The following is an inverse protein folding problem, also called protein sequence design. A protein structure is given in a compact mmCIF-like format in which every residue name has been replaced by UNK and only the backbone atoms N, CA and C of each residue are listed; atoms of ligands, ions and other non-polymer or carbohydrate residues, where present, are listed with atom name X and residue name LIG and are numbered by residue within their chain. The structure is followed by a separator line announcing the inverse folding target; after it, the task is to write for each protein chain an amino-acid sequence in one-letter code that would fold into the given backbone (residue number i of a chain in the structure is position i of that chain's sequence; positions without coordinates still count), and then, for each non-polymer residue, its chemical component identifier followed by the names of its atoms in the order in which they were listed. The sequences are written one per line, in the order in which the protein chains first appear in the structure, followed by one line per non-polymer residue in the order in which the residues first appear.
data_IF_259727462753
#
_entry.id   IF_259727462753
#
_cell.length_a   1.000
_cell.length_b   1.000
_cell.length_c   1.000
_cell.angle_alpha   90.00
_cell.angle_beta   90.00
_cell.angle_gamma   90.00
#
_symmetry.space_group_name_H-M   'P 1'
#
loop_
_entity.id
_entity.type
_entity.pdbx_description
1 polymer ?
#
# COMPACT_ATOMS: atom_id res chain seq x y z
N UNK A 1 -14.28 -16.14 1.02
CA UNK A 1 -13.13 -15.41 0.82
C UNK A 1 -12.03 -16.14 0.20
N UNK A 2 -12.15 -16.71 -0.93
CA UNK A 2 -11.22 -17.19 -1.86
C UNK A 2 -10.84 -16.39 -2.82
N UNK A 3 -10.82 -15.52 -3.23
CA UNK A 3 -9.94 -14.91 -4.30
C UNK A 3 -9.06 -13.48 -4.26
N UNK A 4 -7.85 -13.50 -3.49
CA UNK A 4 -6.78 -12.73 -4.15
C UNK A 4 -5.65 -13.63 -4.15
N UNK A 5 -6.17 -14.08 -5.37
CA UNK A 5 -4.62 -14.81 -6.07
C UNK A 5 -3.25 -14.93 -6.02
N UNK A 6 -2.44 -14.46 -4.75
CA UNK A 6 -1.30 -13.84 -5.13
C UNK A 6 -0.69 -13.37 -3.90
N UNK A 7 0.72 -13.38 -3.73
CA UNK A 7 1.24 -12.52 -2.20
C UNK A 7 0.30 -11.47 -1.72
N UNK A 8 0.21 -10.86 -2.73
CA UNK A 8 -0.83 -9.06 -2.34
C UNK A 8 -1.98 -10.01 -1.23
N UNK A 9 -2.51 -10.71 -1.59
CA UNK A 9 -3.60 -11.44 -0.28
C UNK A 9 -3.26 -11.63 0.62
N UNK A 10 -2.00 -12.36 0.11
CA UNK A 10 -1.08 -12.67 1.87
C UNK A 10 -0.46 -11.20 2.93
N UNK A 11 -0.21 -10.40 1.83
CA UNK A 11 0.15 -9.55 2.68
C UNK A 11 -0.95 -8.75 3.37
N UNK A 12 -2.12 -7.86 2.53
CA UNK A 12 -3.42 -7.54 3.37
C UNK A 12 -3.57 -8.14 4.04
N UNK A 13 -4.08 -9.69 4.37
CA UNK A 13 -4.22 -10.55 5.01
C UNK A 13 -3.28 -10.14 6.73
N UNK A 14 -2.19 -10.31 6.58
CA UNK A 14 -1.33 -9.74 7.79
C UNK A 14 -1.27 -8.23 8.26
N UNK A 15 -1.15 -7.24 6.82
CA UNK A 15 -2.14 -5.89 7.55
C UNK A 15 -3.18 -5.70 8.46
N UNK A 16 -4.42 -6.49 8.38
CA UNK A 16 -5.48 -6.51 8.64
C UNK A 16 -5.24 -7.33 10.20
N UNK A 17 -4.65 -8.53 9.80
CA UNK A 17 -4.65 -9.43 11.18
C UNK A 17 -3.81 -8.26 12.48
N UNK A 18 -3.06 -7.41 12.48
CA UNK A 18 -2.08 -7.11 12.83
C UNK A 18 -2.56 -5.76 13.32
N UNK A 19 -3.53 -4.97 12.25
CA UNK A 19 -4.06 -4.09 12.67
C UNK A 19 -5.34 -4.31 13.55
N UNK A 20 -6.09 -5.27 12.99
CA UNK A 20 -7.33 -6.15 14.16
C UNK A 20 -6.35 -6.17 15.41
N UNK A 21 -5.65 -6.69 15.37
CA UNK A 21 -4.74 -6.99 17.06
C UNK A 21 -4.78 -5.72 17.93
N UNK A 22 -4.04 -4.76 17.21
CA UNK A 22 -3.47 -3.41 17.68
C UNK A 22 -5.04 -2.23 17.93
N UNK A 23 -6.27 -2.58 16.99
CA UNK A 23 -7.26 -1.73 17.44
C UNK A 23 -7.70 -2.68 18.96
N UNK A 24 -7.60 -3.82 18.80
CA UNK A 24 -8.73 -4.27 20.27
C UNK A 24 -7.72 -4.27 21.19
N UNK A 25 -6.80 -3.63 21.58
CA UNK A 25 -5.72 -2.87 22.63
C UNK A 25 -6.17 -1.64 22.55
N UNK A 26 -6.91 -1.25 22.01
CA UNK A 26 -7.59 0.80 21.81
C UNK A 26 -6.53 1.33 21.60
N UNK A 27 -5.84 0.95 20.34
CA UNK A 27 -5.25 2.10 18.99
C UNK A 27 -6.38 2.60 18.45
N UNK A 28 -5.21 3.60 17.85
CA UNK A 28 -6.73 4.78 17.35
C UNK A 28 -7.12 3.88 15.95
N UNK A 29 -7.64 4.13 14.83
CA UNK A 29 -7.60 3.66 13.97
C UNK A 29 -6.73 3.80 12.63
N UNK A 30 -5.70 4.65 12.49
CA UNK A 30 -4.72 5.19 11.49
C UNK A 30 -3.49 4.58 12.62
N UNK A 31 -3.51 4.65 13.74
CA UNK A 31 -1.86 4.00 14.30
C UNK A 31 -2.32 2.46 14.20
N UNK A 32 -3.54 1.85 14.36
CA UNK A 32 -3.55 0.48 14.25
C UNK A 32 -3.36 -0.13 12.34
N UNK A 33 -3.60 0.62 11.50
CA UNK A 33 -3.50 -0.14 9.72
C UNK A 33 -1.98 0.95 9.78
N UNK A 34 -1.38 1.55 10.47
CA UNK A 34 -0.20 2.00 10.45
C UNK A 34 0.87 0.61 11.10
N UNK A 35 0.80 0.16 12.27
CA UNK A 35 1.03 -1.02 12.77
C UNK A 35 0.70 -1.89 11.83
N UNK A 36 -0.43 -2.51 11.59
CA UNK A 36 -0.29 -3.63 10.31
C UNK A 36 0.37 -3.01 8.62
N UNK A 37 0.38 -2.04 8.85
CA UNK A 37 1.62 -1.84 7.72
C UNK A 37 2.55 -1.99 7.77
N UNK A 38 3.73 -1.63 9.06
CA UNK A 38 4.51 -1.94 9.50
C UNK A 38 5.03 -3.72 9.40
N UNK A 39 4.38 -4.34 9.69
CA UNK A 39 4.16 -5.77 9.75
C UNK A 39 4.20 -6.54 8.54
N UNK A 40 3.24 -5.82 7.58
CA UNK A 40 3.02 -6.18 5.86
C UNK A 40 4.19 -5.99 5.31
N UNK A 41 5.17 -4.93 5.97
CA UNK A 41 6.52 -4.51 5.12
C UNK A 41 7.72 -5.59 5.87
N UNK A 42 7.51 -5.66 7.16
CA UNK A 42 8.56 -6.39 7.73
C UNK A 42 8.39 -8.17 7.10
N UNK A 43 7.02 -8.59 6.72
CA UNK A 43 7.44 -10.06 5.64
C UNK A 43 7.22 -9.88 4.75
N UNK A 44 6.75 -9.08 3.96
CA UNK A 44 6.99 -8.37 2.42
C UNK A 44 8.40 -7.80 2.37
N UNK A 45 8.99 -7.64 2.80
CA UNK A 45 10.51 -6.93 2.60
C UNK A 45 10.38 -5.65 1.66
N UNK A 46 9.12 -5.16 1.98
CA UNK A 46 9.19 -3.60 0.88
C UNK A 46 8.95 -2.38 1.72
N UNK A 47 9.87 -1.51 1.13
CA UNK A 47 9.51 -0.05 1.89
C UNK A 47 9.09 1.14 0.82
N UNK A 48 8.97 2.05 0.78
CA UNK A 48 9.19 3.62 -0.07
C UNK A 48 9.90 3.31 -0.68
N UNK A 49 9.90 3.38 -2.64
CA UNK A 49 10.62 3.23 -3.53
C UNK A 49 10.92 2.08 -3.82
N UNK A 50 10.11 0.92 -3.39
CA UNK A 50 10.20 -0.31 -3.92
C UNK A 50 9.59 -0.96 -5.32
N UNK A 51 8.19 0.43 -5.31
CA UNK A 51 7.36 0.29 -6.28
C UNK A 51 6.10 -0.65 -6.33
N UNK A 52 5.68 -0.37 -4.92
CA UNK A 52 4.91 -1.40 -4.44
C UNK A 52 3.72 -0.56 -4.13
N UNK A 53 2.25 -1.42 -3.17
CA UNK A 53 1.08 -0.84 -2.85
C UNK A 53 1.42 0.11 -1.32
N UNK A 54 2.64 -0.12 -1.07
CA UNK A 54 3.39 0.88 0.42
C UNK A 54 3.58 1.85 0.18
N UNK A 55 4.17 1.86 -1.38
CA UNK A 55 4.23 3.84 -2.08
C UNK A 55 2.80 4.20 -1.56
N UNK A 56 1.80 3.95 -1.80
CA UNK A 56 0.81 4.61 -1.34
C UNK A 56 0.14 4.56 -0.45
N UNK A 57 -0.12 3.23 0.22
CA UNK A 57 -0.33 2.55 1.44
C UNK A 57 -0.13 3.67 2.59
N UNK A 58 1.16 3.45 2.61
CA UNK A 58 1.89 4.33 3.83
C UNK A 58 1.67 6.23 3.58
N UNK A 59 1.34 6.95 2.88
CA UNK A 59 1.31 8.52 2.55
C UNK A 59 -0.09 8.34 3.06
N UNK A 60 -0.92 7.60 2.66
CA UNK A 60 -2.27 7.53 2.57
C UNK A 60 -2.43 7.28 4.11
N UNK A 61 -2.02 6.54 4.87
CA UNK A 61 -2.33 6.30 6.27
C UNK A 61 -1.86 7.52 7.15
N UNK A 62 -0.64 8.08 6.82
CA UNK A 62 0.22 9.11 7.87
C UNK A 62 -1.31 10.13 7.56
N UNK A 63 -1.70 10.66 6.64
CA UNK A 63 -1.98 11.40 6.21
C UNK A 63 -3.81 11.30 6.39
N UNK A 64 -4.46 9.97 7.09
CA UNK A 64 -5.63 9.75 7.12
C UNK A 64 -6.17 10.56 8.58
N UNK A 65 -5.07 11.71 9.48
CA UNK A 65 -5.59 12.29 10.94
C UNK A 65 -6.08 13.13 10.07
N UNK A 66 -5.11 14.32 9.10
CA UNK A 66 -5.79 15.10 8.56
C UNK A 66 -7.26 15.00 7.33
N UNK A 67 -8.12 13.41 7.24
CA UNK A 67 -9.12 13.49 6.54
C UNK A 67 -9.03 12.30 5.56
N UNK A 68 -10.14 12.38 5.37
CA UNK A 68 -9.93 10.94 4.15
C UNK A 68 -9.81 11.37 2.33
N UNK A 69 -10.12 12.88 2.53
CA UNK A 69 -9.77 13.27 1.11
C UNK A 69 -8.19 13.82 1.11
N UNK A 70 -7.55 13.72 2.14
CA UNK A 70 -6.10 14.02 2.34
C UNK A 70 -5.87 12.82 2.43
N UNK A 71 -6.18 11.74 3.45
CA UNK A 71 -5.90 10.12 2.47
C UNK A 71 -5.66 9.66 1.22
N UNK A 72 -6.91 10.30 0.60
CA UNK A 72 -7.04 9.89 -0.98
C UNK A 72 -5.90 10.39 -2.40
N UNK A 73 -5.69 11.58 -1.26
CA UNK A 73 -4.70 12.34 -2.38
C UNK A 73 -3.21 12.03 -2.25
N UNK A 74 -3.10 11.57 -1.00
CA UNK A 74 -1.94 11.07 -0.54
C UNK A 74 -1.18 9.53 -1.40
N UNK A 75 -2.83 9.16 -1.25
CA UNK A 75 -2.12 7.77 -2.13
C UNK A 75 -2.26 8.00 -3.45
N UNK A 76 -3.06 8.43 -4.02
CA UNK A 76 -2.89 9.09 -5.24
C UNK A 76 -1.83 9.65 -6.14
N UNK A 77 -0.75 10.81 -5.06
CA UNK A 77 0.25 10.81 -5.67
C UNK A 77 1.20 9.74 -5.25
N UNK A 78 1.31 9.16 -4.37
CA UNK A 78 2.37 7.85 -4.08
C UNK A 78 1.60 6.60 -5.09
N UNK A 79 0.81 6.24 -5.63
CA UNK A 79 0.71 5.53 -7.08
C UNK A 79 1.31 6.39 -7.96
N UNK A 80 0.93 7.44 -8.15
CA UNK A 80 1.30 8.22 -9.61
C UNK A 80 2.98 8.22 -9.83
N UNK A 81 4.01 7.90 -8.40
CA UNK A 81 5.02 8.17 -8.48
C UNK A 81 5.95 6.84 -8.59
N UNK A 82 5.13 5.97 -8.47
CA UNK A 82 5.60 4.36 -8.83
C UNK A 82 5.80 4.72 -10.43
N UNK A 83 4.97 5.56 -11.22
CA UNK A 83 5.66 5.35 -12.73
C UNK A 83 6.85 5.54 -13.05
N UNK A 84 7.43 6.79 -12.53
CA UNK A 84 8.98 7.03 -12.03
C UNK A 84 9.82 6.16 -12.11
N UNK A 85 9.04 4.57 -11.20
CA UNK A 85 10.48 3.90 -10.78
C UNK A 85 10.78 2.99 -11.49
N UNK A 86 11.83 3.33 -11.77
CA UNK A 86 12.67 1.91 -13.10
C UNK A 86 13.05 0.52 -12.03
N UNK A 87 13.15 0.49 -11.16
CA UNK A 87 13.38 -0.91 -10.91
C UNK A 87 12.44 -1.62 -9.55
N UNK A 88 11.54 -2.26 -9.81
CA UNK A 88 10.96 -2.85 -8.86
C UNK A 88 11.32 -3.95 -7.95
N UNK A 89 11.97 -3.32 -6.85
CA UNK A 89 12.26 -4.46 -5.52
C UNK A 89 11.94 -5.49 -4.75
N UNK A 90 11.01 -5.93 -4.81
CA UNK A 90 9.68 -6.54 -4.53
C UNK A 90 8.78 -7.21 -5.85
N UNK A 91 7.90 -8.09 -5.48
CA UNK A 91 7.11 -8.65 -5.64
C UNK A 91 7.46 -9.47 -7.31
N UNK A 92 5.98 -9.66 -8.19
CA UNK A 92 6.70 -9.94 -9.54
C UNK A 92 6.78 -8.89 -10.58
N UNK A 93 6.81 -7.72 -10.10
CA UNK A 93 7.34 -6.52 -11.07
C UNK A 93 8.93 -6.93 -10.99
N UNK A 94 9.66 -7.22 -9.95
CA UNK A 94 11.01 -7.45 -10.18
C UNK A 94 11.60 -8.39 -10.99
N UNK A 95 10.30 -8.77 -11.65
CA UNK A 95 10.92 -9.82 -12.93
C UNK A 95 11.11 -9.33 -14.47
N UNK A 96 10.72 -7.82 -14.35
CA UNK A 96 10.56 -7.38 -15.58
C UNK A 96 11.58 -6.21 -15.75
N UNK A 97 11.32 -5.92 -16.93
CA UNK A 97 12.89 -4.81 -17.22
C UNK A 97 12.37 -3.66 -17.02
N UNK A 98 13.44 -2.61 -16.57
CA UNK A 98 12.96 -1.26 -16.70
C UNK A 98 12.59 -0.68 -17.90
N UNK A 99 12.86 -0.87 -19.07
CA UNK A 99 12.00 -0.27 -20.12
C UNK A 99 10.17 -0.71 -20.03
N UNK A 100 10.09 -1.82 -19.49
CA UNK A 100 8.84 -2.09 -19.60
C UNK A 100 7.94 -1.74 -18.20
N UNK A 101 8.72 -0.62 -17.04
CA UNK A 101 7.98 -0.45 -15.84
C UNK A 101 8.48 1.00 -16.01
N UNK A 102 8.97 2.09 -17.05
CA UNK A 102 8.83 3.18 -17.57
C UNK A 102 7.37 4.01 -17.90
N UNK A 103 6.84 4.58 -16.65
CA UNK A 103 5.51 5.61 -17.27
C UNK A 103 4.18 4.47 -17.28
N UNK A 104 4.31 3.40 -16.34
CA UNK A 104 3.13 2.81 -16.03
C UNK A 104 3.24 2.74 -14.41
N UNK A 105 1.94 2.81 -13.98
CA UNK A 105 2.11 2.96 -12.09
C UNK A 105 1.94 1.64 -12.03
N UNK A 106 2.07 1.20 -10.47
CA UNK A 106 2.09 -0.47 -10.24
C UNK A 106 0.85 -0.70 -9.38
N UNK A 107 0.05 -1.79 -10.20
CA UNK A 107 -0.81 -2.10 -9.93
C UNK A 107 -1.38 -2.58 -8.67
N UNK A 108 -0.12 -2.91 -7.43
CA UNK A 108 -0.79 -2.51 -6.14
C UNK A 108 -0.97 -0.62 -5.98
N UNK A 109 0.04 -0.49 -6.03
CA UNK A 109 -0.48 1.06 -5.62
C UNK A 109 -1.64 1.93 -6.13
N UNK A 110 -1.99 1.44 -7.13
CA UNK A 110 -2.73 1.77 -8.05
C UNK A 110 -4.16 1.30 -7.72
N UNK A 111 -4.54 0.05 -7.17
CA UNK A 111 -5.61 -0.26 -6.65
C UNK A 111 -5.72 0.03 -5.15
N UNK A 112 -4.57 0.51 -4.56
CA UNK A 112 -4.59 1.13 -3.12
C UNK A 112 -4.97 2.73 -2.99
N UNK A 113 -4.81 3.12 -4.17
CA UNK A 113 -5.02 4.50 -4.16
C UNK A 113 -6.18 4.95 -5.00
N UNK A 114 -7.23 3.92 -4.95
CA UNK A 114 -8.45 4.26 -6.12
C UNK A 114 -9.32 3.57 -5.05
N UNK A 115 -8.93 2.65 -3.94
CA UNK A 115 -9.96 2.47 -2.51
C UNK A 115 -9.76 3.12 -1.58
N UNK A 116 -8.49 4.24 -1.79
CA UNK A 116 -8.81 5.46 -0.77
C UNK A 116 -9.75 6.60 -1.45
N UNK A 117 -9.44 6.93 -2.84
CA UNK A 117 -10.66 7.14 -3.66
C UNK A 117 -12.12 7.17 -3.11
N UNK A 118 -12.25 6.20 -3.66
CA UNK A 118 -13.99 5.27 -2.94
C UNK A 118 -14.37 5.58 -2.05
N UNK A 119 -13.62 5.55 -0.83
CA UNK A 119 -13.55 5.83 0.76
C UNK A 119 -13.80 7.31 1.01
N UNK A 120 -13.60 8.01 0.17
CA UNK A 120 -13.25 9.67 0.35
C UNK A 120 -14.69 10.12 -0.41
N UNK A 121 -15.36 9.70 -1.42
CA UNK A 121 -16.49 10.19 -2.03
C UNK A 121 -17.72 9.80 -1.51
#
# INVERSE_FOLDING_TARGET
SQTMGGSSGVLLAILFAAASDAASKGMDVAESLLEGLSRMQVIGGAGIGDRTMVDALLPALLALKLGLAQAAKAAREGADNTASMLKARSGRASYVGADQLAGHVDPGAEAAARLFEAIAD
#
